data_IF_483797098997
#
_entry.id   IF_483797098997
#
_cell.length_a   1.000
_cell.length_b   1.000
_cell.length_c   1.000
_cell.angle_alpha   90.00
_cell.angle_beta   90.00
_cell.angle_gamma   90.00
#
_symmetry.space_group_name_H-M   'P 1'
#
loop_
_entity.id
_entity.type
_entity.pdbx_description
1 polymer ?
#
# COMPACT_ATOMS: atom_id res chain seq x y z
N UNK A 1 -6.99 -19.38 30.27
CA UNK A 1 -6.79 -18.00 29.78
C UNK A 1 -6.29 -18.08 28.05
N UNK A 2 -7.44 -17.46 27.67
CA UNK A 2 -7.25 -17.18 25.67
C UNK A 2 -6.47 -16.17 25.65
N UNK A 3 -5.25 -16.40 25.34
CA UNK A 3 -4.61 -14.76 24.25
C UNK A 3 -5.94 -14.41 23.43
N UNK A 4 -6.12 -13.14 23.35
CA UNK A 4 -6.73 -12.42 21.67
C UNK A 4 -5.46 -11.72 21.12
N UNK A 5 -5.84 -12.74 19.73
CA UNK A 5 -4.78 -12.39 18.76
C UNK A 5 -4.61 -10.98 18.61
N UNK A 6 -3.94 -10.24 19.04
CA UNK A 6 -3.86 -9.36 18.43
C UNK A 6 -4.58 -8.53 16.86
N UNK A 7 -5.54 -8.16 16.41
CA UNK A 7 -6.00 -7.84 14.83
C UNK A 7 -5.03 -6.61 14.76
N UNK A 8 -3.69 -7.49 14.43
CA UNK A 8 -2.44 -6.53 13.88
C UNK A 8 -2.68 -6.15 12.54
N UNK A 9 -3.38 -5.07 11.77
CA UNK A 9 -3.66 -4.53 10.57
C UNK A 9 -2.51 -4.78 10.17
N UNK A 10 -2.73 -4.86 8.57
CA UNK A 10 -1.43 -5.34 7.74
C UNK A 10 -0.29 -4.61 7.95
N UNK A 11 0.76 -4.71 8.25
CA UNK A 11 2.53 -3.93 8.31
C UNK A 11 2.75 -3.49 7.48
N UNK A 12 2.96 -1.79 8.06
CA UNK A 12 3.25 -0.75 6.70
C UNK A 12 4.39 -1.17 5.90
N UNK A 13 5.47 -2.33 6.37
CA UNK A 13 6.45 -2.79 5.46
C UNK A 13 4.99 -3.57 4.68
N UNK A 14 4.20 -4.76 4.98
CA UNK A 14 3.52 -5.39 4.20
C UNK A 14 2.34 -4.74 3.10
N UNK A 15 1.84 -3.50 3.31
CA UNK A 15 1.13 -2.49 2.33
C UNK A 15 2.31 -2.09 1.31
N UNK A 16 3.51 -1.36 1.66
CA UNK A 16 4.66 -0.87 0.89
C UNK A 16 5.22 -2.10 -0.06
N UNK A 17 5.20 -3.19 0.10
CA UNK A 17 5.24 -4.10 -0.70
C UNK A 17 4.29 -4.32 -1.81
N UNK A 18 2.62 -4.69 -1.08
CA UNK A 18 1.64 -4.47 -2.07
C UNK A 18 1.36 -3.32 -3.29
N UNK A 19 1.70 -2.25 -2.61
CA UNK A 19 1.89 -0.75 -3.22
C UNK A 19 2.94 -0.96 -4.42
N UNK A 20 4.40 -1.29 -4.51
CA UNK A 20 5.30 -1.73 -5.25
C UNK A 20 4.56 -2.75 -6.13
N UNK A 21 4.10 -4.15 -5.85
CA UNK A 21 4.17 -5.00 -6.77
C UNK A 21 2.34 -3.92 -8.06
N UNK A 22 1.82 -3.56 -7.24
CA UNK A 22 0.61 -2.27 -7.60
C UNK A 22 1.12 -1.10 -9.07
N UNK A 23 1.94 -0.71 -8.54
CA UNK A 23 2.59 0.45 -9.35
C UNK A 23 3.65 0.00 -10.22
N UNK A 24 4.01 -1.57 -9.95
CA UNK A 24 5.06 -1.80 -11.07
C UNK A 24 4.05 -2.96 -12.21
N UNK A 25 3.05 -2.48 -11.65
CA UNK A 25 1.94 -3.33 -12.62
C UNK A 25 1.20 -1.89 -13.69
N UNK A 26 1.34 -0.63 -13.27
CA UNK A 26 1.03 -0.26 -13.75
C UNK A 26 -0.37 0.66 -13.59
N UNK A 27 -0.63 0.48 -12.41
CA UNK A 27 -1.74 0.81 -11.71
C UNK A 27 -1.20 2.45 -10.54
N UNK A 28 -2.15 3.23 -11.21
CA UNK A 28 -2.02 4.46 -10.46
C UNK A 28 -2.42 4.89 -8.98
N UNK A 29 -1.67 5.78 -8.14
CA UNK A 29 -2.21 5.86 -6.96
C UNK A 29 -4.16 5.55 -6.22
N UNK A 30 -4.86 6.24 -7.03
CA UNK A 30 -6.17 6.19 -6.72
C UNK A 30 -6.56 4.75 -6.97
N UNK A 31 -5.91 4.38 -7.84
CA UNK A 31 -6.87 2.60 -8.18
C UNK A 31 -6.25 1.62 -7.34
N UNK A 32 -4.56 2.14 -6.57
CA UNK A 32 -4.01 0.90 -5.67
C UNK A 32 -4.70 1.47 -4.16
N UNK A 33 -5.00 2.53 -4.17
CA UNK A 33 -5.81 2.93 -2.69
C UNK A 33 -6.86 2.40 -2.34
N UNK A 34 -7.98 2.18 -3.58
CA UNK A 34 -9.09 1.68 -3.88
C UNK A 34 -9.00 -0.02 -3.47
N UNK A 35 -8.34 -0.65 -4.28
CA UNK A 35 -7.33 -2.07 -4.27
C UNK A 35 -7.33 -2.29 -2.71
N UNK A 36 -6.44 -1.15 -2.12
CA UNK A 36 -6.03 -1.39 -0.71
C UNK A 36 -7.08 -1.23 0.42
N UNK A 37 -7.97 -0.43 0.18
CA UNK A 37 -9.34 -0.18 0.81
C UNK A 37 -8.49 1.38 1.68
N UNK A 38 -7.36 1.83 1.71
CA UNK A 38 -6.82 2.67 1.96
C UNK A 38 -6.75 4.32 1.44
N UNK A 39 -6.55 5.46 1.81
CA UNK A 39 -6.51 6.60 1.38
C UNK A 39 -5.26 7.12 0.19
N UNK A 40 -5.62 7.78 -0.68
CA UNK A 40 -4.34 8.14 -2.07
C UNK A 40 -3.17 8.62 -1.24
N UNK A 41 -3.73 9.84 -0.43
CA UNK A 41 -2.96 10.03 0.42
C UNK A 41 -1.75 9.03 1.02
N UNK A 42 -2.21 8.09 1.82
CA UNK A 42 -1.20 6.95 2.54
C UNK A 42 -0.65 6.40 1.43
N UNK A 43 -1.40 6.05 -0.06
CA UNK A 43 -0.41 5.18 -0.83
C UNK A 43 0.92 6.30 -1.25
N UNK A 44 0.28 7.46 -1.25
CA UNK A 44 1.33 8.83 -1.62
C UNK A 44 2.69 8.69 -0.62
N UNK A 45 2.12 8.64 0.74
CA UNK A 45 3.16 9.23 2.36
C UNK A 45 4.20 7.33 1.77
N UNK A 46 3.56 5.83 1.88
CA UNK A 46 4.24 4.94 1.81
C UNK A 46 5.31 4.95 0.83
N UNK A 47 4.92 5.32 -0.52
CA UNK A 47 5.47 5.03 -1.77
C UNK A 47 7.31 6.11 -1.64
N UNK A 48 6.80 7.76 -0.59
CA UNK A 48 7.80 8.49 -0.66
C UNK A 48 8.98 7.47 0.57
N UNK A 49 8.16 6.55 1.52
CA UNK A 49 9.12 6.60 2.54
C UNK A 49 10.10 4.88 2.08
N UNK A 50 9.14 4.46 1.44
CA UNK A 50 10.00 3.38 0.58
C UNK A 50 10.78 3.70 -1.14
N UNK A 51 10.59 4.66 -1.46
CA UNK A 51 11.11 4.53 -2.73
C UNK A 51 10.55 4.22 -3.62
N UNK A 52 8.93 4.08 -3.95
CA UNK A 52 8.19 3.51 -4.91
C UNK A 52 8.31 4.01 -5.62
N UNK A 53 8.61 4.01 -7.08
CA UNK A 53 7.82 4.92 -7.93
C UNK A 53 6.67 4.87 -8.69
N UNK A 54 6.44 6.27 -9.17
CA UNK A 54 4.80 5.89 -9.19
C UNK A 54 4.26 4.89 -10.54
N UNK A 55 3.15 4.06 -10.96
CA UNK A 55 3.13 3.57 -11.63
C UNK A 55 2.94 3.77 -12.95
N UNK A 56 3.59 4.17 -13.73
CA UNK A 56 3.58 5.10 -15.01
C UNK A 56 2.10 4.73 -15.64
N UNK A 57 1.40 5.90 -15.84
CA UNK A 57 0.44 6.44 -16.32
C UNK A 57 0.90 6.35 -17.89
N UNK A 58 0.35 5.72 -19.17
CA UNK A 58 0.73 6.35 -20.55
C UNK A 58 0.44 7.81 -20.75
#
# INVERSE_FOLDING_TARGET
>A
MTRATPITGPSRVAIAELIGRLAAAGLDDPTIAARLGIKPRQVAGIRKDFGIEPGHRP
#
